data_IF_626063501241
#
_entry.id   IF_626063501241
#
_cell.length_a   1.000
_cell.length_b   1.000
_cell.length_c   1.000
_cell.angle_alpha   90.00
_cell.angle_beta   90.00
_cell.angle_gamma   90.00
#
_symmetry.space_group_name_H-M   'P 1'
#
loop_
_entity.id
_entity.type
_entity.pdbx_description
1 polymer ?
#
# COMPACT_ATOMS: atom_id res chain seq x y z
N UNK A 1 -29.88 67.84 23.96
CA UNK A 1 -30.40 66.09 24.36
C UNK A 1 -28.46 65.58 24.85
N UNK A 2 -28.50 65.63 25.77
CA UNK A 2 -27.79 64.21 26.67
C UNK A 2 -26.02 64.53 26.19
N UNK A 3 -25.70 65.37 26.77
CA UNK A 3 -24.14 65.19 27.78
C UNK A 3 -23.10 64.27 27.84
N UNK A 4 -21.94 64.64 27.71
CA UNK A 4 -20.69 64.08 28.59
C UNK A 4 -20.06 62.53 28.30
N UNK A 5 -18.77 62.74 28.01
CA UNK A 5 -17.68 62.70 28.84
C UNK A 5 -16.14 62.62 27.71
N UNK A 6 -15.02 63.42 28.20
CA UNK A 6 -13.65 62.61 28.42
C UNK A 6 -13.33 62.36 29.66
N UNK A 7 -12.11 62.19 29.85
CA UNK A 7 -10.98 60.72 28.80
C UNK A 7 -10.27 60.00 29.76
N UNK A 8 -9.27 59.18 29.21
CA UNK A 8 -7.88 59.03 30.09
C UNK A 8 -7.33 57.60 29.96
N UNK A 9 -6.00 57.58 29.41
CA UNK A 9 -4.97 56.53 29.83
C UNK A 9 -4.95 55.47 30.01
N UNK A 10 -4.01 54.12 29.37
CA UNK A 10 -2.55 54.53 29.06
C UNK A 10 -2.07 53.07 28.56
N UNK A 11 -0.92 53.27 27.61
CA UNK A 11 0.81 52.67 28.22
C UNK A 11 0.68 51.09 27.53
N UNK A 12 1.48 50.23 26.64
CA UNK A 12 2.91 50.45 26.63
C UNK A 12 3.63 49.18 26.06
N UNK A 13 4.51 49.35 25.20
CA UNK A 13 5.69 48.11 24.99
C UNK A 13 5.80 47.45 23.86
N UNK A 14 6.12 47.14 22.89
CA UNK A 14 7.51 46.79 22.86
C UNK A 14 7.56 45.02 22.56
N UNK A 15 7.98 44.87 21.56
CA UNK A 15 9.00 44.67 20.78
C UNK A 15 9.27 43.28 19.63
N UNK A 16 9.81 43.69 18.48
CA UNK A 16 10.37 42.95 17.42
C UNK A 16 11.73 41.96 18.36
N UNK A 17 11.21 40.56 17.62
CA UNK A 17 12.32 39.73 17.62
C UNK A 17 12.40 39.00 16.77
N UNK A 18 13.11 39.25 15.15
CA UNK A 18 14.67 39.23 14.89
C UNK A 18 14.73 37.95 15.50
N UNK A 19 15.16 36.72 14.46
CA UNK A 19 15.78 35.71 13.91
C UNK A 19 17.09 35.76 15.00
N UNK A 20 17.55 34.78 15.80
CA UNK A 20 18.95 35.04 16.16
C UNK A 20 19.66 34.08 15.54
N UNK A 21 20.53 34.33 14.85
CA UNK A 21 21.86 34.17 14.77
C UNK A 21 22.46 32.89 16.00
N UNK A 22 22.39 31.91 15.72
CA UNK A 22 23.47 31.23 16.41
C UNK A 22 24.48 30.85 16.02
N UNK A 23 25.87 31.42 16.18
CA UNK A 23 26.98 31.85 16.29
C UNK A 23 27.34 31.80 17.40
N UNK A 24 27.56 30.74 18.62
CA UNK A 24 28.26 30.80 19.28
C UNK A 24 28.06 29.62 20.31
N UNK A 25 29.47 28.46 20.79
CA UNK A 25 29.16 27.78 21.33
C UNK A 25 28.59 27.74 22.83
N UNK A 26 28.24 26.21 22.31
CA UNK A 26 27.92 25.12 23.62
C UNK A 26 28.81 23.73 23.02
N UNK A 27 30.23 23.83 23.43
CA UNK A 27 30.95 22.39 23.91
C UNK A 27 30.00 21.95 24.88
N UNK A 28 28.88 20.73 25.00
CA UNK A 28 28.68 20.08 25.30
C UNK A 28 28.63 18.37 24.56
N UNK A 29 29.74 17.65 24.99
CA UNK A 29 29.93 16.23 24.17
C UNK A 29 28.60 16.00 25.12
N UNK A 30 27.38 15.35 24.34
CA UNK A 30 26.34 14.34 24.28
C UNK A 30 26.25 13.74 23.57
N UNK A 31 26.54 12.37 23.61
CA UNK A 31 25.89 11.38 22.84
C UNK A 31 24.53 11.84 22.11
N UNK A 32 24.86 11.96 20.66
CA UNK A 32 23.31 12.49 19.84
C UNK A 32 22.32 10.77 20.47
N UNK A 33 22.40 9.41 20.91
CA UNK A 33 21.41 8.50 21.31
C UNK A 33 20.34 9.47 22.07
N UNK A 34 20.51 10.35 23.14
CA UNK A 34 20.02 11.39 24.07
C UNK A 34 18.79 11.87 23.54
N UNK A 35 18.64 12.69 22.12
CA UNK A 35 17.85 13.67 21.39
C UNK A 35 16.71 12.64 20.62
N UNK A 36 16.74 11.58 20.96
CA UNK A 36 15.29 10.35 20.14
C UNK A 36 14.86 10.57 21.02
N UNK A 37 13.48 10.76 21.73
CA UNK A 37 12.34 9.95 22.27
C UNK A 37 12.37 8.51 21.57
N UNK A 38 11.76 8.26 22.80
CA UNK A 38 10.89 6.91 21.49
C UNK A 38 9.83 7.04 20.36
N UNK A 39 10.94 6.50 19.30
CA UNK A 39 9.76 6.79 18.05
C UNK A 39 8.51 5.57 17.93
N UNK A 40 7.36 6.79 18.04
CA UNK A 40 6.25 6.33 18.19
C UNK A 40 6.25 4.49 17.53
N UNK A 41 6.62 3.22 18.13
CA UNK A 41 5.86 2.16 17.23
C UNK A 41 4.61 1.67 16.45
N UNK A 42 4.92 2.00 15.15
CA UNK A 42 4.27 2.09 14.17
C UNK A 42 2.95 0.43 14.66
N UNK A 43 1.86 0.29 14.77
CA UNK A 43 1.11 -0.89 15.17
C UNK A 43 1.33 -1.36 13.51
N UNK A 44 1.59 -3.03 14.19
CA UNK A 44 1.89 -4.01 12.67
C UNK A 44 0.50 -4.18 11.66
N UNK A 45 0.72 -3.47 10.72
CA UNK A 45 -0.83 -3.27 10.02
C UNK A 45 -0.93 -5.07 9.32
N UNK A 46 -1.67 -5.51 8.94
CA UNK A 46 -2.12 -7.11 8.19
C UNK A 46 -2.68 -6.23 7.00
N UNK A 47 -1.72 -6.36 5.52
CA UNK A 47 -1.68 -6.24 4.73
C UNK A 47 -2.40 -6.65 3.79
N UNK A 48 -2.63 -6.62 2.56
CA UNK A 48 -3.02 -7.74 1.46
C UNK A 48 -2.40 -7.29 0.14
N UNK A 49 -1.86 -8.10 -0.61
CA UNK A 49 -1.00 -7.70 -1.89
C UNK A 49 -1.75 -8.63 -3.23
N UNK A 50 -2.19 -8.07 -4.26
CA UNK A 50 -2.11 -8.52 -5.60
C UNK A 50 -1.04 -8.62 -6.20
N UNK A 51 -0.54 -10.16 -6.74
CA UNK A 51 0.78 -10.91 -7.22
C UNK A 51 0.50 -11.06 -8.77
N UNK A 52 1.10 -10.61 -10.06
CA UNK A 52 0.70 -10.96 -11.03
C UNK A 52 1.82 -10.99 -12.03
N UNK A 53 1.94 -12.26 -13.31
CA UNK A 53 3.21 -12.28 -13.99
C UNK A 53 2.11 -12.89 -15.66
N UNK A 54 2.22 -12.10 -16.53
CA UNK A 54 2.06 -12.85 -17.99
C UNK A 54 3.22 -13.01 -18.96
N UNK A 55 4.73 -12.09 -18.73
CA UNK A 55 5.81 -12.80 -19.13
C UNK A 55 6.57 -13.67 -18.54
N UNK A 56 7.13 -14.31 -19.70
CA UNK A 56 8.42 -15.33 -19.27
C UNK A 56 8.04 -16.84 -18.31
N UNK A 57 8.66 -17.14 -17.40
CA UNK A 57 8.49 -17.98 -16.63
C UNK A 57 7.67 -17.53 -15.46
N UNK A 58 6.49 -16.88 -15.51
CA UNK A 58 5.35 -16.38 -14.48
C UNK A 58 5.63 -17.07 -12.96
N UNK A 59 5.75 -18.41 -13.11
CA UNK A 59 5.54 -19.31 -11.97
C UNK A 59 6.59 -18.36 -11.01
N UNK A 60 7.77 -19.03 -11.74
CA UNK A 60 9.35 -18.45 -11.08
C UNK A 60 9.06 -16.50 -10.65
N UNK A 61 8.58 -15.61 -11.30
CA UNK A 61 8.52 -13.98 -11.11
C UNK A 61 7.69 -14.10 -10.13
N UNK A 62 6.36 -15.07 -9.59
CA UNK A 62 5.68 -14.38 -8.44
C UNK A 62 6.32 -14.97 -7.63
N UNK A 63 6.90 -16.60 -7.46
CA UNK A 63 7.86 -17.07 -5.82
C UNK A 63 9.66 -16.08 -6.32
N UNK A 64 9.69 -15.88 -7.11
CA UNK A 64 10.82 -14.71 -6.66
C UNK A 64 10.45 -13.18 -5.89
N UNK A 65 8.94 -12.40 -6.66
CA UNK A 65 8.68 -11.29 -5.62
C UNK A 65 8.16 -11.36 -4.48
N UNK A 66 7.58 -12.73 -4.54
CA UNK A 66 6.96 -13.34 -2.39
C UNK A 66 8.26 -13.23 -2.17
N UNK A 67 9.66 -14.23 -2.39
CA UNK A 67 10.59 -14.14 -1.82
C UNK A 67 11.51 -12.69 -1.22
N UNK A 68 11.05 -11.79 -2.38
CA UNK A 68 11.56 -10.22 -1.81
C UNK A 68 11.22 -9.36 -1.06
N UNK A 69 9.95 -9.93 -0.80
CA UNK A 69 9.39 -9.03 0.77
C UNK A 69 9.58 -8.77 1.99
N UNK A 70 10.54 -9.78 2.63
CA UNK A 70 10.60 -9.83 3.85
C UNK A 70 11.89 -8.80 3.56
N UNK A 71 12.51 -8.00 2.61
CA UNK A 71 13.44 -7.40 2.62
C UNK A 71 13.72 -5.91 2.29
N UNK A 72 11.87 -6.09 2.18
CA UNK A 72 11.58 -4.59 2.35
C UNK A 72 10.44 -4.92 3.36
N UNK A 73 10.67 -5.03 4.24
CA UNK A 73 10.09 -5.53 6.03
C UNK A 73 8.47 -5.75 5.88
N UNK A 74 7.80 -6.65 4.97
CA UNK A 74 7.02 -7.00 4.72
C UNK A 74 6.92 -8.91 4.78
N UNK A 75 6.59 -8.74 6.09
CA UNK A 75 6.45 -10.43 6.50
C UNK A 75 5.30 -11.00 5.98
N UNK A 76 5.69 -12.23 5.29
CA UNK A 76 4.43 -12.78 4.34
C UNK A 76 4.30 -13.88 5.62
N UNK A 77 2.86 -13.68 5.42
CA UNK A 77 1.89 -14.69 6.36
C UNK A 77 1.06 -15.90 5.88
N UNK A 78 0.57 -15.36 4.61
CA UNK A 78 -0.40 -16.32 3.87
C UNK A 78 0.08 -16.23 2.15
N UNK A 79 0.03 -16.80 1.73
CA UNK A 79 -0.13 -17.03 -0.02
C UNK A 79 -0.68 -17.51 -0.41
N UNK A 80 -1.58 -17.44 -1.39
CA UNK A 80 -2.74 -18.48 -1.59
C UNK A 80 -2.29 -19.22 -2.64
N UNK A 81 -2.86 -19.97 -3.41
CA UNK A 81 -2.46 -20.87 -4.72
C UNK A 81 -2.41 -20.09 -6.02
N UNK A 82 -1.75 -20.22 -7.22
CA UNK A 82 -1.49 -19.88 -7.86
C UNK A 82 -2.51 -19.83 -9.09
N UNK A 83 -3.28 -18.69 -9.62
CA UNK A 83 -4.28 -18.85 -10.39
C UNK A 83 -3.89 -18.33 -12.09
N UNK A 84 -4.01 -19.12 -13.05
CA UNK A 84 -4.52 -19.04 -14.24
C UNK A 84 -5.78 -18.10 -14.50
N UNK A 85 -5.14 -16.90 -15.03
CA UNK A 85 -6.60 -16.10 -15.43
C UNK A 85 -6.33 -15.12 -16.76
N UNK A 86 -7.35 -15.05 -17.06
CA UNK A 86 -7.59 -14.27 -18.47
C UNK A 86 -7.46 -12.64 -18.36
N UNK A 87 -6.97 -12.09 -19.24
CA UNK A 87 -6.58 -10.89 -19.53
C UNK A 87 -7.80 -9.73 -19.42
N UNK A 88 -8.26 -9.09 -18.44
CA UNK A 88 -9.04 -7.94 -18.21
C UNK A 88 -9.08 -7.01 -19.13
N UNK A 89 -8.39 -5.94 -19.00
CA UNK A 89 -8.68 -4.65 -19.62
C UNK A 89 -8.00 -4.75 -21.13
N UNK A 90 -6.79 -6.03 -21.19
CA UNK A 90 -6.16 -5.31 -22.72
C UNK A 90 -6.33 -6.94 -22.77
N UNK A 91 -7.05 -7.70 -23.59
CA UNK A 91 -7.68 -8.85 -23.87
C UNK A 91 -6.46 -9.68 -24.66
N UNK A 92 -5.75 -9.46 -26.01
CA UNK A 92 -5.03 -9.83 -26.44
C UNK A 92 -3.28 -9.44 -26.23
N UNK A 93 -3.25 -10.17 -25.07
CA UNK A 93 -1.92 -10.79 -24.35
C UNK A 93 -1.85 -12.02 -23.82
N UNK A 94 -0.94 -12.71 -23.37
CA UNK A 94 -0.62 -14.14 -22.67
C UNK A 94 -1.79 -13.92 -21.40
N UNK A 95 -2.42 -14.71 -20.86
CA UNK A 95 -2.84 -15.13 -20.00
C UNK A 95 -1.85 -14.83 -18.58
N UNK A 96 -2.44 -14.22 -17.44
CA UNK A 96 -1.94 -14.08 -15.99
C UNK A 96 -1.63 -15.23 -15.21
N UNK A 97 -0.45 -15.46 -14.35
CA UNK A 97 -0.47 -16.15 -13.13
C UNK A 97 -0.82 -15.06 -12.22
N UNK A 98 -1.49 -15.34 -10.91
CA UNK A 98 -1.89 -14.01 -9.96
C UNK A 98 -1.99 -15.02 -8.67
N UNK A 99 -1.86 -14.36 -7.76
CA UNK A 99 -2.01 -14.67 -6.33
C UNK A 99 -2.20 -13.62 -5.53
N UNK A 100 -2.78 -13.80 -4.16
CA UNK A 100 -3.08 -13.39 -3.19
C UNK A 100 -1.77 -13.05 -1.87
N UNK A 101 -1.58 -12.10 -1.55
CA UNK A 101 -0.48 -12.74 -0.26
C UNK A 101 -1.07 -11.61 1.17
N UNK A 102 -0.71 -12.42 1.66
CA UNK A 102 -1.32 -12.11 3.18
C UNK A 102 -0.09 -11.71 3.57
N UNK A 103 0.23 -10.63 4.43
CA UNK A 103 1.01 -10.20 5.28
C UNK A 103 0.82 -9.22 6.25
N UNK A 104 2.61 -8.87 7.25
CA UNK A 104 2.41 -7.86 8.26
C UNK A 104 3.55 -6.66 7.92
N UNK A 105 3.47 -5.50 7.99
CA UNK A 105 4.63 -4.58 7.62
C UNK A 105 3.54 -3.79 8.97
N UNK A 106 5.46 -2.64 9.31
CA UNK A 106 5.52 -1.67 10.33
C UNK A 106 5.40 -0.44 9.30
N UNK A 107 5.52 -0.79 8.08
CA UNK A 107 6.01 0.70 7.32
C UNK A 107 4.64 1.32 6.78
N UNK A 108 4.57 2.45 6.55
CA UNK A 108 3.61 3.41 6.34
C UNK A 108 3.18 2.95 4.74
N UNK A 109 1.66 3.08 4.49
CA UNK A 109 1.52 2.62 3.19
C UNK A 109 2.11 3.55 1.83
N UNK A 110 2.17 4.36 2.08
CA UNK A 110 2.75 5.47 1.31
C UNK A 110 4.32 4.54 0.91
N UNK A 111 5.30 4.27 1.89
CA UNK A 111 6.60 3.42 1.87
C UNK A 111 6.60 2.36 0.86
N UNK A 112 5.60 1.52 1.69
CA UNK A 112 5.17 0.12 1.11
C UNK A 112 4.90 0.45 -0.05
N UNK A 113 4.20 1.33 -0.94
CA UNK A 113 4.27 1.02 -2.28
C UNK A 113 5.40 1.88 -2.95
N UNK A 114 6.14 2.43 -2.45
CA UNK A 114 7.39 2.82 -2.95
C UNK A 114 8.46 1.19 -3.26
N UNK A 115 8.21 0.59 -1.72
CA UNK A 115 9.13 -0.59 -1.93
C UNK A 115 8.31 -1.74 -2.64
N UNK A 116 7.24 -2.09 -2.77
CA UNK A 116 6.62 -3.01 -4.12
C UNK A 116 6.94 -2.31 -5.40
N UNK A 117 6.98 -1.42 -5.49
CA UNK A 117 7.71 -0.57 -6.99
C UNK A 117 9.48 -0.85 -7.30
N UNK A 118 9.64 -0.63 -6.28
CA UNK A 118 11.27 -1.09 -6.18
C UNK A 118 11.56 -2.36 -6.48
N UNK A 119 10.71 -3.47 -6.26
CA UNK A 119 10.78 -5.02 -6.22
C UNK A 119 10.65 -4.92 -7.57
N UNK A 120 9.55 -4.93 -8.17
CA UNK A 120 9.09 -4.36 -9.65
C UNK A 120 10.53 -4.18 -10.56
N UNK A 121 10.84 -3.01 -10.23
CA UNK A 121 11.91 -2.42 -10.84
C UNK A 121 13.16 -3.25 -10.94
N UNK A 122 13.42 -4.12 -9.89
CA UNK A 122 14.70 -4.99 -9.17
C UNK A 122 14.87 -5.91 -10.36
N UNK A 123 13.39 -6.73 -10.00
CA UNK A 123 12.79 -7.98 -11.34
C UNK A 123 13.07 -7.44 -12.83
N UNK A 124 13.33 -6.05 -13.23
CA UNK A 124 13.31 -5.70 -14.36
C UNK A 124 12.13 -5.64 -15.03
N UNK A 125 10.80 -5.25 -14.45
CA UNK A 125 9.67 -5.00 -15.03
C UNK A 125 9.66 -3.71 -15.83
N UNK A 126 9.33 -3.54 -16.47
CA UNK A 126 9.04 -2.33 -17.68
C UNK A 126 7.45 -2.22 -18.09
N UNK A 127 7.17 -0.90 -17.63
CA UNK A 127 5.68 -0.87 -18.33
C UNK A 127 5.59 0.30 -19.44
N UNK A 128 5.67 -0.96 -20.40
CA UNK A 128 6.09 0.11 -21.78
C UNK A 128 4.68 0.14 -22.55
N UNK A 129 3.81 -0.66 -22.16
CA UNK A 129 2.21 -0.66 -22.61
C UNK A 129 1.07 -0.23 -21.54
N UNK A 130 0.31 0.75 -21.27
CA UNK A 130 -0.90 0.65 -20.37
C UNK A 130 -1.80 -0.74 -20.22
N UNK A 131 -1.25 -1.18 -19.32
CA UNK A 131 -2.08 -2.59 -18.83
C UNK A 131 -1.58 -3.12 -19.92
N UNK A 132 -0.84 -3.47 -20.43
CA UNK A 132 -0.08 -4.35 -21.44
C UNK A 132 0.66 -5.42 -20.40
N UNK A 133 1.54 -6.26 -21.31
CA UNK A 133 2.39 -7.37 -20.82
C UNK A 133 3.51 -6.75 -19.73
N UNK A 134 3.25 -7.67 -18.44
CA UNK A 134 3.86 -7.80 -17.29
C UNK A 134 5.12 -8.75 -16.93
N UNK A 135 6.39 -8.45 -16.84
CA UNK A 135 7.54 -9.14 -16.10
C UNK A 135 6.78 -9.83 -14.73
N UNK A 136 6.65 -8.50 -13.60
CA UNK A 136 5.81 -8.89 -12.31
C UNK A 136 5.39 -7.54 -12.40
N UNK A 137 3.84 -7.47 -11.79
CA UNK A 137 3.40 -6.43 -10.88
C UNK A 137 2.48 -6.85 -9.81
N UNK A 138 2.68 -5.67 -9.27
CA UNK A 138 2.37 -5.50 -6.90
C UNK A 138 1.77 -4.99 -6.80
N UNK A 139 0.11 -5.02 -6.71
CA UNK A 139 -0.82 -3.80 -6.25
C UNK A 139 -0.89 -4.28 -4.30
N UNK A 140 -0.84 -3.01 -3.78
CA UNK A 140 -1.37 -3.09 -2.65
C UNK A 140 -2.70 -3.32 -2.60
N UNK A 141 -4.02 -4.05 -2.13
CA UNK A 141 -4.94 -4.07 -2.26
C UNK A 141 -5.66 -3.38 -0.97
N UNK A 142 -5.17 -3.76 0.21
CA UNK A 142 -5.51 -3.83 1.48
C UNK A 142 -4.37 -3.39 2.52
N UNK A 143 -4.88 -2.54 3.68
CA UNK A 143 -3.79 -1.84 4.29
C UNK A 143 -4.72 -1.73 5.98
N UNK A 144 -4.42 -2.88 6.58
CA UNK A 144 -5.53 -3.05 7.88
C UNK A 144 -6.51 -2.93 7.38
N UNK A 145 -7.28 -1.58 8.40
CA UNK A 145 -8.93 -0.82 8.40
C UNK A 145 -8.55 0.55 7.41
N UNK A 146 -6.95 1.08 7.03
CA UNK A 146 -7.03 2.24 6.35
C UNK A 146 -8.12 2.51 5.61
N UNK A 147 -8.85 3.46 5.09
CA UNK A 147 -9.22 4.26 4.14
C UNK A 147 -8.19 5.48 3.08
N UNK A 148 -8.16 4.97 2.18
CA UNK A 148 -6.63 6.35 1.61
C UNK A 148 -7.23 6.77 0.21
N UNK A 149 -7.28 8.10 0.23
CA UNK A 149 -8.17 8.64 -1.18
C UNK A 149 -6.59 9.63 -1.76
N UNK A 150 -5.27 9.48 -2.22
CA UNK A 150 -4.97 10.19 -2.54
C UNK A 150 -4.25 10.18 -4.45
N UNK A 151 -4.10 11.01 -4.54
CA UNK A 151 -3.46 11.06 -6.32
C UNK A 151 -2.38 9.83 -6.44
N UNK A 152 -1.63 9.59 -5.47
CA UNK A 152 -0.53 8.50 -5.52
C UNK A 152 -1.50 7.06 -5.21
N UNK A 153 -2.09 7.07 -4.50
CA UNK A 153 -2.69 5.94 -3.44
C UNK A 153 -3.71 5.98 -3.03
N UNK A 154 -4.44 4.66 -3.43
CA UNK A 154 -5.94 4.43 -3.22
C UNK A 154 -5.92 3.00 -2.42
N UNK A 155 -6.82 3.36 -1.31
CA UNK A 155 -6.94 1.85 -0.08
C UNK A 155 -8.24 1.70 0.49
N UNK A 156 -8.85 0.95 0.20
CA UNK A 156 -8.64 -0.32 -0.47
C UNK A 156 -8.60 -0.27 -1.99
N UNK A 157 -7.77 -1.40 -2.66
CA UNK A 157 -7.66 -0.75 -4.09
C UNK A 157 -8.89 -1.05 -4.64
N UNK A 158 -9.14 0.68 -6.15
CA UNK A 158 -10.34 1.04 -6.25
C UNK A 158 -11.40 0.03 -7.00
N UNK A 159 -10.47 -0.99 -7.44
CA UNK A 159 -11.23 -1.88 -8.92
C UNK A 159 -11.14 -3.46 -7.86
N UNK A 160 -10.44 -3.13 -6.84
CA UNK A 160 -10.31 -5.37 -6.11
C UNK A 160 -11.33 -5.56 -6.43
N UNK A 161 -12.44 -5.12 -5.46
CA UNK A 161 -14.01 -5.52 -5.55
C UNK A 161 -14.89 -6.26 -7.07
N UNK A 162 -14.00 -5.59 -8.33
CA UNK A 162 -14.51 -6.01 -9.68
C UNK A 162 -13.73 -7.02 -10.18
N UNK A 163 -12.77 -7.78 -9.89
CA UNK A 163 -11.54 -8.20 -10.11
C UNK A 163 -11.64 -9.82 -9.15
N UNK A 164 -11.94 -10.63 -10.67
CA UNK A 164 -12.04 -12.33 -9.93
C UNK A 164 -10.42 -12.68 -9.65
N UNK A 165 -9.93 -12.19 -10.46
CA UNK A 165 -8.61 -12.84 -10.17
C UNK A 165 -7.82 -12.08 -8.67
N UNK A 166 -8.40 -11.14 -8.25
CA UNK A 166 -8.03 -10.61 -6.70
C UNK A 166 -9.38 -11.51 -5.76
N UNK A 167 -10.44 -11.40 -5.83
CA UNK A 167 -11.09 -11.52 -5.27
C UNK A 167 -11.34 -13.59 -5.31
N UNK A 168 -11.12 -13.92 -6.37
CA UNK A 168 -11.05 -15.79 -5.87
C UNK A 168 -9.62 -15.68 -5.03
N UNK A 169 -8.69 -15.77 -4.99
CA UNK A 169 -7.64 -15.91 -4.51
C UNK A 169 -7.40 -15.52 -3.26
N UNK A 170 -8.18 -13.98 -3.01
CA UNK A 170 -8.26 -13.38 -1.29
C UNK A 170 -9.92 -14.66 -0.99
N UNK A 171 -10.74 -14.69 -1.32
CA UNK A 171 -11.25 -15.75 -1.21
C UNK A 171 -10.91 -17.47 -0.33
N UNK A 172 -9.60 -17.82 -0.88
CA UNK A 172 -9.01 -18.50 -0.91
C UNK A 172 -8.38 -18.40 1.14
N UNK A 173 -7.83 -17.10 1.01
CA UNK A 173 -7.18 -17.19 2.45
C UNK A 173 -7.58 -16.31 3.42
N UNK A 174 -8.86 -15.43 3.06
CA UNK A 174 -9.55 -14.79 3.83
C UNK A 174 -10.72 -14.25 3.27
N UNK A 175 -11.60 -15.46 3.49
CA UNK A 175 -13.29 -15.34 3.25
C UNK A 175 -13.94 -14.68 3.91
N UNK A 176 -13.20 -14.80 5.18
CA UNK A 176 -14.01 -13.76 6.48
C UNK A 176 -14.28 -12.21 6.20
N UNK A 177 -12.93 -11.88 5.85
CA UNK A 177 -12.42 -10.68 5.99
C UNK A 177 -13.46 -9.39 5.54
N UNK A 178 -13.39 -8.39 6.57
CA UNK A 178 -14.05 -7.15 6.22
C UNK A 178 -13.48 -5.88 6.22
N UNK A 179 -14.04 -5.01 5.35
CA UNK A 179 -13.43 -3.67 5.49
C UNK A 179 -14.57 -2.59 5.79
N UNK A 180 -14.15 -1.32 6.17
CA UNK A 180 -15.24 -0.56 7.11
C UNK A 180 -15.30 -0.24 5.75
N UNK A 181 -15.04 0.21 4.20
CA UNK A 181 -15.68 0.96 3.26
C UNK A 181 -16.22 0.18 2.53
N UNK A 182 -16.80 -1.27 2.70
CA UNK A 182 -17.79 -1.86 2.24
C UNK A 182 -18.66 -3.00 2.95
N UNK A 183 -19.79 -3.57 2.40
CA UNK A 183 -20.71 -4.18 3.44
C UNK A 183 -20.12 -5.84 2.91
N UNK A 184 -20.44 -6.56 3.66
CA UNK A 184 -19.92 -8.14 3.78
C UNK A 184 -18.90 -8.48 3.62
N UNK A 185 -18.11 -9.91 3.80
CA UNK A 185 -17.45 -10.55 3.69
C UNK A 185 -16.68 -10.58 2.53
N UNK A 186 -15.46 -10.90 2.06
CA UNK A 186 -14.65 -11.40 1.05
C UNK A 186 -15.47 -12.16 -0.08
N UNK A 187 -15.99 -13.30 0.64
CA UNK A 187 -17.02 -14.20 -0.07
C UNK A 187 -18.27 -13.86 -0.16
N UNK A 188 -18.93 -13.03 0.02
CA UNK A 188 -20.06 -12.51 -0.59
C UNK A 188 -19.85 -11.56 -1.27
N UNK A 189 -18.47 -10.70 -1.35
CA UNK A 189 -18.20 -9.79 -2.55
C UNK A 189 -18.07 -10.87 -3.99
N UNK A 190 -17.29 -11.70 -3.83
CA UNK A 190 -16.91 -12.85 -4.56
C UNK A 190 -18.22 -13.59 -5.57
N UNK A 191 -19.16 -13.65 -4.58
CA UNK A 191 -21.02 -14.22 -5.47
C UNK A 191 -21.24 -12.96 -6.01
N UNK A 192 -21.07 -11.85 -6.04
CA UNK A 192 -21.55 -10.55 -6.17
C UNK A 192 -20.48 -10.09 -7.76
N UNK A 193 -19.45 -10.57 -7.72
CA UNK A 193 -18.56 -10.08 -8.46
C UNK A 193 -19.15 -10.45 -10.17
N UNK A 194 -19.17 -9.26 -10.97
CA UNK A 194 -19.90 -9.63 -12.69
C UNK A 194 -18.79 -9.45 -13.42
N UNK A 195 -17.20 -9.72 -12.72
CA UNK A 195 -16.59 -10.03 -14.14
C UNK A 195 -16.53 -11.33 -14.67
N UNK A 196 -16.48 -11.52 -15.65
CA UNK A 196 -16.51 -12.29 -16.51
C UNK A 196 -15.44 -13.22 -17.07
N UNK A 197 -14.27 -13.26 -16.68
CA UNK A 197 -12.86 -13.83 -17.23
C UNK A 197 -12.75 -14.92 -16.63
N UNK A 198 -12.13 -15.67 -16.68
CA UNK A 198 -12.07 -16.94 -16.19
C UNK A 198 -10.94 -16.70 -15.13
N UNK A 199 -11.01 -17.86 -14.63
CA UNK A 199 -9.99 -17.95 -13.27
C UNK A 199 -10.02 -19.44 -13.12
N UNK A 200 -8.70 -20.23 -13.27
CA UNK A 200 -8.77 -21.24 -12.64
C UNK A 200 -7.17 -21.58 -11.92
N UNK A 201 -7.73 -22.03 -11.04
CA UNK A 201 -5.95 -22.60 -9.62
C UNK A 201 -5.33 -23.65 -11.19
N UNK A 202 -4.05 -22.96 -10.75
CA UNK A 202 -3.00 -22.84 -11.57
C UNK A 202 -2.41 -24.18 -11.25
N UNK A 203 -1.77 -25.69 -11.69
CA UNK A 203 -1.49 -26.89 -11.10
C UNK A 203 0.07 -27.00 -12.15
N UNK A 204 1.12 -26.89 -11.18
CA UNK A 204 2.79 -26.98 -11.82
C UNK A 204 2.40 -28.38 -12.85
N UNK A 205 2.78 -28.25 -13.71
CA UNK A 205 3.17 -29.97 -14.60
C UNK A 205 3.94 -30.45 -13.95
N UNK A 206 4.49 -31.52 -13.28
CA UNK A 206 5.66 -32.16 -12.75
C UNK A 206 6.48 -33.07 -13.73
#
# INVERSE_FOLDING_TARGET
>A
MTTLRTPSYARDRRDKIVNPDFSGVWKANLPRSKLLGPQPKVPLATIFLSLGSNLGNREKNLRTAIAALPEANVRVTHVSSFYETEPVDLREQPWFLNCVVQAETEIPAKDLLRALGAIESRMGSKKVVPKGPRLIDLDLLLYGDETIDTPELQVPHPRMLQRKFVLVPLAEIAPNWKHPSWSGTVSELLTTARDPSVVRKFIASV
#
